data_IF_137657412288
#
_entry.id   IF_137657412288
#
_cell.length_a   1.000
_cell.length_b   1.000
_cell.length_c   1.000
_cell.angle_alpha   90.00
_cell.angle_beta   90.00
_cell.angle_gamma   90.00
#
_symmetry.space_group_name_H-M   'P 1'
#
loop_
_entity.id
_entity.type
_entity.pdbx_description
1 polymer ?
#
# COMPACT_ATOMS: atom_id res chain seq x y z
N UNK A 1 32.87 6.64 6.05
CA UNK A 1 31.52 6.35 5.64
C UNK A 1 31.13 5.30 5.46
N UNK A 2 30.76 4.99 7.36
CA UNK A 2 30.01 3.47 6.91
C UNK A 2 27.92 3.58 6.03
N UNK A 3 28.22 3.05 4.61
CA UNK A 3 27.18 2.44 4.15
C UNK A 3 26.61 1.47 5.15
N UNK A 4 25.33 1.47 6.15
CA UNK A 4 24.62 0.62 6.51
C UNK A 4 23.49 0.40 5.33
N UNK A 5 23.65 -0.48 4.94
CA UNK A 5 23.00 -1.54 3.88
C UNK A 5 21.84 -2.02 4.97
N UNK A 6 20.44 -1.38 5.30
CA UNK A 6 19.72 -2.61 5.81
C UNK A 6 19.08 -3.14 4.85
N UNK A 7 18.96 -4.49 3.98
CA UNK A 7 18.50 -5.14 3.47
C UNK A 7 17.17 -5.64 4.53
N UNK A 8 15.84 -4.91 3.96
CA UNK A 8 14.82 -5.81 4.86
C UNK A 8 15.10 -7.39 3.93
N UNK A 9 15.89 -7.80 4.62
CA UNK A 9 14.94 -9.71 4.53
C UNK A 9 13.80 -9.53 5.14
N UNK A 10 13.31 -10.12 4.04
CA UNK A 10 11.68 -10.73 4.27
C UNK A 10 12.16 -12.37 4.71
N UNK A 11 12.32 -12.16 6.60
CA UNK A 11 12.30 -13.09 7.33
C UNK A 11 10.78 -14.23 7.03
N UNK A 12 12.11 -15.27 6.14
CA UNK A 12 11.19 -16.65 6.06
C UNK A 12 10.77 -16.70 7.29
N UNK A 13 9.10 -16.70 7.27
CA UNK A 13 8.13 -17.51 8.65
C UNK A 13 9.38 -18.49 10.00
N UNK A 14 9.44 -18.21 10.56
CA UNK A 14 10.72 -18.79 11.18
C UNK A 14 9.54 -20.31 10.95
N UNK A 15 10.31 -21.52 10.59
CA UNK A 15 10.13 -22.74 10.39
C UNK A 15 9.83 -23.45 12.33
N UNK A 16 8.71 -22.91 13.11
CA UNK A 16 8.62 -23.39 14.19
C UNK A 16 8.07 -24.67 13.80
N UNK A 17 8.29 -25.66 14.38
CA UNK A 17 7.59 -28.05 14.01
C UNK A 17 6.76 -27.93 14.76
N UNK A 18 5.94 -27.20 15.04
CA UNK A 18 4.17 -27.36 15.80
C UNK A 18 3.01 -26.46 15.18
N UNK A 19 3.44 -25.52 14.35
CA UNK A 19 2.30 -24.69 13.53
C UNK A 19 1.69 -25.69 12.55
N UNK A 20 1.80 -27.08 13.08
CA UNK A 20 0.84 -28.10 12.22
C UNK A 20 -0.21 -27.70 11.52
N UNK A 21 -1.20 -27.95 11.02
CA UNK A 21 -2.24 -28.39 10.27
C UNK A 21 -2.82 -27.25 9.76
N UNK A 22 -2.83 -25.59 11.28
CA UNK A 22 -3.26 -24.61 10.61
C UNK A 22 -2.54 -23.70 9.71
N UNK A 23 -1.39 -23.90 9.58
CA UNK A 23 -0.23 -23.17 8.94
C UNK A 23 -0.19 -23.78 7.25
N UNK A 24 -0.39 -24.65 7.02
CA UNK A 24 -0.48 -25.47 6.04
C UNK A 24 -1.95 -25.13 5.37
N UNK A 25 -2.78 -25.11 6.02
CA UNK A 25 -3.92 -24.42 5.31
C UNK A 25 -3.91 -23.02 5.17
N UNK A 26 -3.41 -22.02 5.91
CA UNK A 26 -2.74 -20.42 4.97
C UNK A 26 -2.04 -20.59 4.03
N UNK A 27 -0.98 -21.58 4.00
CA UNK A 27 -0.05 -21.22 2.86
C UNK A 27 -0.92 -22.11 1.67
N UNK A 28 -1.42 -22.72 1.73
CA UNK A 28 -2.59 -23.78 0.63
C UNK A 28 -3.68 -22.58 0.23
N UNK A 29 -4.02 -21.75 1.02
CA UNK A 29 -4.95 -20.63 1.19
C UNK A 29 -4.41 -19.38 0.10
N UNK A 30 -3.19 -19.29 0.48
CA UNK A 30 -2.32 -18.46 -0.42
C UNK A 30 -1.78 -18.77 -1.65
N UNK A 31 -1.37 -19.99 -1.57
CA UNK A 31 -0.88 -20.61 -2.85
C UNK A 31 -2.09 -20.50 -3.83
N UNK A 32 -3.88 -20.83 -3.15
CA UNK A 32 -4.80 -20.68 -4.17
C UNK A 32 -4.97 -18.98 -5.11
N UNK A 33 -4.52 -18.46 -4.12
CA UNK A 33 -5.11 -16.97 -3.91
C UNK A 33 -4.12 -16.44 -5.54
N UNK A 34 -2.67 -16.54 -5.31
CA UNK A 34 -1.25 -16.25 -6.06
C UNK A 34 -1.74 -17.13 -7.51
N UNK A 35 -2.31 -18.27 -7.77
CA UNK A 35 -2.68 -19.13 -8.76
C UNK A 35 -3.35 -18.56 -9.57
N UNK A 36 -4.81 -18.31 -8.73
CA UNK A 36 -5.65 -17.42 -9.30
C UNK A 36 -5.22 -15.98 -10.21
N UNK A 37 -4.88 -14.81 -9.11
CA UNK A 37 -3.49 -14.16 -9.53
C UNK A 37 -3.42 -14.16 -11.11
N UNK A 38 -1.92 -15.42 -11.22
CA UNK A 38 -1.57 -15.61 -12.46
C UNK A 38 -2.58 -16.07 -13.17
N UNK A 39 -3.74 -16.85 -13.21
CA UNK A 39 -4.62 -17.05 -14.31
C UNK A 39 -5.22 -15.90 -14.86
N UNK A 40 -5.77 -15.23 -14.03
CA UNK A 40 -6.86 -14.40 -14.74
C UNK A 40 -5.91 -12.87 -14.83
N UNK A 41 -4.80 -13.36 -14.98
CA UNK A 41 -4.48 -11.85 -15.66
C UNK A 41 -4.66 -12.05 -17.22
N UNK A 42 -5.03 -10.91 -17.53
CA UNK A 42 -5.37 -10.43 -19.33
C UNK A 42 -3.79 -10.63 -20.12
N UNK A 43 -3.84 -10.88 -21.25
CA UNK A 43 -2.50 -11.17 -22.45
C UNK A 43 -2.11 -9.52 -22.37
N UNK A 44 -2.97 -8.46 -21.91
CA UNK A 44 -1.83 -7.65 -21.79
C UNK A 44 -1.08 -6.92 -20.60
N UNK A 45 -1.49 -8.11 -19.76
CA UNK A 45 -0.26 -8.13 -18.29
C UNK A 45 -1.33 -7.37 -17.28
N UNK A 46 -2.40 -7.24 -17.74
CA UNK A 46 -2.90 -6.17 -16.15
C UNK A 46 -4.45 -7.30 -15.50
N UNK A 47 -4.92 -6.72 -14.40
CA UNK A 47 -6.22 -6.82 -14.11
C UNK A 47 -6.89 -5.44 -14.11
N UNK A 48 -8.34 -5.97 -13.75
CA UNK A 48 -9.19 -4.49 -13.68
C UNK A 48 -10.40 -5.12 -12.93
N UNK A 49 -10.71 -4.00 -12.15
CA UNK A 49 -12.01 -4.12 -11.43
C UNK A 49 -12.73 -2.68 -11.87
N UNK A 50 -13.98 -2.95 -12.40
CA UNK A 50 -14.36 -1.74 -12.79
C UNK A 50 -13.28 -0.89 -13.48
N UNK A 51 -13.27 0.69 -13.56
CA UNK A 51 -12.57 1.40 -13.94
C UNK A 51 -11.10 1.71 -13.99
N UNK A 52 -10.18 0.67 -13.15
CA UNK A 52 -9.12 0.56 -12.23
C UNK A 52 -8.27 -0.26 -12.61
N UNK A 53 -7.85 -0.20 -14.02
CA UNK A 53 -6.69 -1.44 -13.87
C UNK A 53 -5.23 -1.18 -13.98
N UNK A 54 -5.06 0.12 -13.72
CA UNK A 54 -3.82 0.26 -12.99
C UNK A 54 -3.89 0.35 -11.47
N UNK A 55 -4.29 0.42 -10.74
CA UNK A 55 -4.40 -0.03 -9.40
C UNK A 55 -4.46 -1.34 -8.62
N UNK A 56 -5.37 -2.25 -9.55
CA UNK A 56 -5.51 -3.82 -10.04
C UNK A 56 -4.46 -4.27 -10.46
N UNK A 57 -3.82 -3.69 -11.37
CA UNK A 57 -2.57 -4.33 -12.26
C UNK A 57 -1.13 -4.35 -10.43
N UNK A 58 -1.24 -2.83 -10.06
CA UNK A 58 -0.21 -2.62 -8.68
C UNK A 58 -0.40 -3.33 -7.96
N UNK A 59 -1.88 -3.60 -7.28
CA UNK A 59 -1.98 -4.61 -6.11
C UNK A 59 -1.46 -5.98 -6.56
N UNK A 60 -2.06 -6.34 -7.87
CA UNK A 60 -1.98 -8.22 -8.26
C UNK A 60 -0.17 -7.98 -8.27
N UNK A 61 0.64 -7.44 -9.11
CA UNK A 61 1.45 -7.65 -9.00
C UNK A 61 2.76 -7.56 -7.65
N UNK A 62 1.66 -6.38 -6.69
CA UNK A 62 2.20 -6.88 -5.47
C UNK A 62 2.32 -7.93 -4.87
N UNK A 63 1.34 -8.93 -4.43
CA UNK A 63 0.76 -9.87 -4.03
C UNK A 63 1.98 -11.05 -4.65
N UNK A 64 2.03 -10.78 -6.09
CA UNK A 64 3.07 -11.67 -6.74
C UNK A 64 3.86 -11.82 -6.32
N UNK A 65 4.81 -10.38 -6.08
CA UNK A 65 6.02 -10.13 -5.32
C UNK A 65 6.49 -10.93 -4.02
N UNK A 66 5.32 -10.42 -3.24
CA UNK A 66 4.95 -11.37 -1.78
C UNK A 66 5.30 -12.61 -1.43
N UNK A 67 5.23 -13.65 -2.85
CA UNK A 67 5.72 -14.79 -2.79
C UNK A 67 6.73 -15.14 -2.61
N UNK A 68 8.12 -14.14 -2.99
CA UNK A 68 9.46 -14.40 -3.24
C UNK A 68 9.54 -14.45 -4.98
N UNK A 69 8.36 -13.99 -5.85
CA UNK A 69 9.15 -14.08 -7.24
C UNK A 69 9.48 -12.95 -7.33
N UNK A 70 10.57 -12.99 -8.46
CA UNK A 70 11.18 -11.74 -9.02
C UNK A 70 10.49 -11.30 -10.48
N UNK A 71 11.00 -10.80 -11.16
CA UNK A 71 10.83 -10.08 -12.59
C UNK A 71 11.50 -11.79 -13.73
N UNK A 72 12.69 -12.60 -12.94
CA UNK A 72 13.40 -13.51 -13.63
C UNK A 72 13.35 -14.31 -12.88
N UNK A 73 12.76 -14.60 -11.72
CA UNK A 73 12.98 -15.95 -11.08
C UNK A 73 11.76 -16.12 -10.07
N UNK A 74 11.47 -17.64 -10.21
CA UNK A 74 9.72 -17.97 -8.96
C UNK A 74 8.98 -18.01 -10.19
N UNK A 75 7.81 -18.68 -9.73
CA UNK A 75 6.57 -19.45 -10.34
C UNK A 75 5.86 -18.11 -10.69
N UNK A 76 5.76 -16.89 -10.80
CA UNK A 76 5.21 -16.13 -11.19
C UNK A 76 6.32 -14.59 -11.91
N UNK A 77 7.35 -15.13 -11.81
CA UNK A 77 8.26 -14.07 -12.63
C UNK A 77 7.58 -13.44 -14.07
N UNK A 78 6.87 -14.41 -15.07
CA UNK A 78 6.02 -13.68 -16.53
C UNK A 78 4.93 -13.03 -15.92
N UNK A 79 4.27 -13.30 -14.85
CA UNK A 79 3.17 -12.66 -14.97
C UNK A 79 3.53 -10.78 -13.80
N UNK A 80 4.82 -11.26 -13.02
CA UNK A 80 5.22 -9.96 -12.37
C UNK A 80 5.54 -8.75 -13.93
N UNK A 81 6.46 -9.76 -14.61
CA UNK A 81 7.04 -9.04 -15.79
C UNK A 81 5.83 -8.59 -16.82
N UNK A 82 5.36 -8.86 -16.65
CA UNK A 82 4.27 -8.54 -17.73
C UNK A 82 3.38 -7.54 -17.11
N UNK A 83 2.92 -7.44 -15.85
CA UNK A 83 2.77 -6.16 -15.04
C UNK A 83 3.74 -4.65 -14.74
N UNK A 84 4.97 -5.05 -15.00
CA UNK A 84 5.70 -4.05 -14.84
C UNK A 84 5.52 -3.22 -16.29
N UNK A 85 5.71 -4.21 -17.03
CA UNK A 85 5.55 -3.39 -19.05
C UNK A 85 4.20 -3.12 -19.02
N UNK A 86 3.34 -3.41 -18.23
CA UNK A 86 1.89 -2.85 -18.47
C UNK A 86 2.08 -1.64 -17.91
N UNK A 87 2.13 -1.20 -16.64
CA UNK A 87 2.99 -0.20 -15.88
C UNK A 87 3.27 0.86 -16.27
N UNK A 88 4.91 0.52 -16.82
CA UNK A 88 5.55 1.39 -17.35
C UNK A 88 4.76 2.07 -18.27
N UNK A 89 4.35 1.52 -19.38
CA UNK A 89 3.27 1.90 -20.45
C UNK A 89 2.20 2.71 -20.36
N UNK A 90 1.65 3.19 -19.09
CA UNK A 90 1.09 3.93 -18.38
C UNK A 90 1.57 4.84 -17.88
N UNK A 91 2.91 4.91 -18.16
CA UNK A 91 3.78 6.04 -17.79
C UNK A 91 3.45 7.51 -18.44
N UNK A 92 2.95 8.62 -17.80
CA UNK A 92 3.06 9.68 -18.94
C UNK A 92 4.08 10.78 -18.82
N UNK A 93 3.83 11.60 -20.04
CA UNK A 93 5.14 12.72 -19.94
C UNK A 93 5.16 13.80 -18.40
N UNK A 94 4.26 14.06 -17.75
CA UNK A 94 3.98 14.61 -16.48
C UNK A 94 4.41 13.64 -15.36
N UNK A 95 5.18 12.33 -15.53
CA UNK A 95 4.61 11.53 -14.49
C UNK A 95 3.83 10.84 -13.63
N UNK A 96 2.40 11.13 -14.11
CA UNK A 96 1.13 9.98 -13.81
C UNK A 96 1.43 8.80 -14.27
N UNK A 97 1.50 7.70 -13.44
CA UNK A 97 1.03 6.66 -13.83
C UNK A 97 -0.13 5.90 -13.92
N UNK A 98 -1.14 6.32 -15.03
CA UNK A 98 -2.33 5.88 -15.10
C UNK A 98 -2.91 6.40 -16.44
N UNK A 99 -4.11 6.58 -16.12
CA UNK A 99 -4.81 7.31 -17.28
C UNK A 99 -6.16 7.64 -16.90
N UNK A 100 -6.05 9.30 -17.14
CA UNK A 100 -7.53 9.58 -16.33
C UNK A 100 -8.40 10.35 -17.38
N UNK A 101 -7.95 9.48 -18.58
CA UNK A 101 -9.78 9.69 -19.57
C UNK A 101 -10.34 8.34 -18.91
N UNK A 102 -10.15 7.61 -18.32
CA UNK A 102 -10.46 6.14 -17.90
C UNK A 102 -10.56 5.90 -16.96
N UNK A 103 -9.81 6.64 -15.40
CA UNK A 103 -9.80 6.63 -14.49
C UNK A 103 -10.13 7.43 -13.70
N UNK A 104 -11.00 8.26 -13.29
CA UNK A 104 -11.43 9.49 -12.43
C UNK A 104 -10.82 9.35 -10.58
N UNK A 105 -10.00 8.30 -10.52
CA UNK A 105 -9.75 8.18 -9.47
C UNK A 105 -8.18 7.70 -9.13
N UNK A 106 -7.24 7.97 -10.46
CA UNK A 106 -6.40 7.56 -10.85
C UNK A 106 -4.87 8.07 -9.61
N UNK A 107 -5.14 8.91 -8.80
CA UNK A 107 -4.15 9.02 -7.99
C UNK A 107 -3.75 7.47 -7.03
N UNK A 108 -5.22 6.19 -6.69
CA UNK A 108 -4.89 5.37 -6.44
C UNK A 108 -3.72 4.30 -7.25
N UNK A 109 -4.31 4.27 -8.66
CA UNK A 109 -3.43 3.53 -9.44
C UNK A 109 -2.01 3.93 -9.19
N UNK A 110 -1.56 5.39 -9.27
CA UNK A 110 -0.30 5.98 -9.25
C UNK A 110 0.11 5.63 -8.35
N UNK A 111 -0.29 5.49 -6.87
CA UNK A 111 0.41 5.40 -5.75
C UNK A 111 1.32 4.21 -5.26
N UNK A 112 -0.01 3.08 -5.89
CA UNK A 112 0.14 1.31 -5.81
C UNK A 112 1.01 1.65 -7.01
N UNK A 113 0.96 1.95 -7.73
CA UNK A 113 2.19 1.56 -8.92
C UNK A 113 3.47 1.78 -8.34
N UNK A 114 3.62 2.88 -8.00
CA UNK A 114 5.30 3.75 -7.52
C UNK A 114 5.44 2.74 -6.32
N UNK A 115 4.64 2.18 -5.45
CA UNK A 115 5.09 1.15 -4.13
C UNK A 115 5.48 0.23 -5.01
N UNK A 116 4.24 -0.51 -6.17
CA UNK A 116 4.82 -2.44 -6.76
C UNK A 116 6.14 -1.93 -7.40
N UNK A 117 6.79 -0.99 -8.04
CA UNK A 117 7.78 -0.67 -9.34
C UNK A 117 9.02 -0.49 -8.48
N UNK A 118 8.83 0.12 -7.51
CA UNK A 118 10.29 0.21 -6.49
C UNK A 118 10.41 -0.91 -5.80
N UNK A 119 9.74 -1.64 -5.68
CA UNK A 119 10.38 -3.26 -4.75
C UNK A 119 10.70 -4.16 -6.35
N UNK A 120 10.22 -3.79 -7.77
CA UNK A 120 10.42 -4.51 -8.73
C UNK A 120 12.11 -3.92 -8.67
N UNK A 121 12.53 -2.33 -8.84
CA UNK A 121 13.36 -2.15 -9.07
C UNK A 121 14.85 -2.51 -8.45
N UNK A 122 14.08 -2.85 -6.61
CA UNK A 122 15.28 -3.29 -5.98
C UNK A 122 15.86 -4.55 -5.99
N UNK A 123 14.83 -5.39 -6.99
CA UNK A 123 15.27 -6.81 -7.53
C UNK A 123 16.14 -6.86 -8.83
N UNK A 124 15.63 -5.79 -9.95
CA UNK A 124 15.51 -6.10 -10.89
C UNK A 124 17.16 -5.85 -11.69
N UNK A 125 18.00 -6.98 -12.15
CA UNK A 125 19.42 -7.41 -12.98
C UNK A 125 19.04 -6.89 -13.80
N UNK A 126 18.18 -6.74 -14.77
CA UNK A 126 18.37 -6.02 -16.11
C UNK A 126 19.06 -4.37 -15.91
N UNK A 127 20.12 -4.32 -16.89
CA UNK A 127 20.27 -2.84 -17.13
C UNK A 127 19.41 -1.59 -17.22
N UNK A 128 18.86 -2.22 -18.86
CA UNK A 128 18.60 -1.38 -19.57
C UNK A 128 16.98 -0.97 -18.76
N UNK A 129 16.26 -1.81 -18.17
CA UNK A 129 14.69 -2.45 -17.22
C UNK A 129 14.82 -1.30 -16.18
N UNK A 130 16.02 -1.47 -15.84
CA UNK A 130 16.52 -0.52 -14.32
C UNK A 130 16.60 0.41 -14.41
N UNK A 131 17.17 1.30 -15.27
CA UNK A 131 17.49 2.56 -16.10
C UNK A 131 15.61 3.29 -16.74
N UNK A 132 14.88 1.92 -16.93
CA UNK A 132 13.65 2.61 -17.37
C UNK A 132 12.71 2.88 -16.01
N UNK A 133 12.67 2.09 -15.28
CA UNK A 133 12.41 1.59 -13.58
C UNK A 133 12.43 3.31 -13.02
N UNK A 134 14.00 3.50 -12.72
CA UNK A 134 14.41 4.71 -12.04
C UNK A 134 13.86 6.32 -13.09
N UNK A 135 13.83 6.39 -14.54
CA UNK A 135 13.36 7.20 -15.27
C UNK A 135 11.71 7.44 -14.82
N UNK A 136 10.99 6.47 -14.82
CA UNK A 136 9.72 6.30 -14.51
C UNK A 136 8.98 6.80 -13.51
N UNK A 137 10.12 6.17 -12.24
CA UNK A 137 9.44 6.47 -10.93
C UNK A 137 10.07 7.63 -10.44
N UNK A 138 11.00 8.32 -10.99
CA UNK A 138 11.72 9.73 -10.82
C UNK A 138 10.69 10.85 -11.55
N UNK A 139 10.27 10.14 -12.54
CA UNK A 139 9.07 11.24 -12.64
C UNK A 139 7.71 10.78 -11.84
N UNK A 140 7.29 10.14 -10.98
CA UNK A 140 6.37 9.62 -10.64
C UNK A 140 6.20 10.10 -9.12
N UNK A 141 7.65 10.24 -8.66
CA UNK A 141 7.29 11.19 -7.17
C UNK A 141 7.39 12.39 -7.79
N UNK A 142 7.56 13.24 -8.81
CA UNK A 142 7.53 14.84 -8.86
C UNK A 142 6.25 14.90 -8.88
N UNK A 143 5.50 13.64 -9.92
CA UNK A 143 4.03 14.36 -10.25
C UNK A 143 3.05 13.89 -8.95
N UNK A 144 3.39 12.88 -7.74
CA UNK A 144 2.93 12.86 -6.18
C UNK A 144 3.23 13.93 -5.61
N UNK A 145 4.39 14.77 -6.00
CA UNK A 145 4.69 16.10 -5.11
C UNK A 145 3.95 17.14 -5.72
N UNK A 146 3.14 17.41 -7.19
CA UNK A 146 3.07 18.28 -7.52
C UNK A 146 1.55 18.35 -7.25
N UNK A 147 1.63 16.92 -7.02
CA UNK A 147 -0.43 16.65 -6.68
C UNK A 147 -1.08 16.67 -5.61
N UNK A 148 0.01 16.50 -4.75
CA UNK A 148 0.21 17.43 -3.65
C UNK A 148 -1.24 18.51 -2.64
N UNK A 149 -2.36 18.75 -1.83
CA UNK A 149 -2.72 19.71 -1.95
C UNK A 149 -2.48 20.30 -0.90
N UNK A 150 -3.21 21.77 -1.03
CA UNK A 150 -2.50 22.78 0.40
C UNK A 150 -2.48 22.05 1.72
N UNK A 151 -3.76 21.33 1.76
CA UNK A 151 -3.66 20.67 3.11
C UNK A 151 -2.52 19.35 3.49
N UNK A 152 -1.54 19.03 2.57
CA UNK A 152 -1.13 18.32 2.44
C UNK A 152 -1.24 16.69 2.06
N UNK A 153 -2.29 16.48 2.24
CA UNK A 153 -2.85 14.93 1.80
C UNK A 153 -2.93 15.18 0.32
N UNK A 154 -3.64 14.27 -0.18
CA UNK A 154 -3.81 13.49 -1.58
C UNK A 154 -5.58 13.34 -1.67
N UNK A 155 -5.65 13.52 -3.19
CA UNK A 155 -7.42 13.30 -3.30
C UNK A 155 -7.27 12.22 -4.45
N UNK A 156 -8.80 11.85 -4.81
CA UNK A 156 -8.68 10.97 -6.26
C UNK A 156 -7.72 11.23 -7.07
N UNK A 157 -7.92 12.77 -7.91
CA UNK A 157 -7.08 12.68 -8.93
C UNK A 157 -6.20 14.28 -8.36
N UNK A 158 -4.82 14.82 -8.56
CA UNK A 158 -4.32 15.51 -8.84
C UNK A 158 -4.90 17.08 -8.02
N UNK A 159 -4.18 17.65 -7.28
CA UNK A 159 -4.66 19.38 -6.19
C UNK A 159 -5.52 19.90 -7.55
N UNK A 160 -4.78 20.08 -8.72
CA UNK A 160 -5.23 21.12 -9.57
C UNK A 160 -6.81 20.57 -10.66
N UNK A 161 -6.64 19.21 -10.61
CA UNK A 161 -7.85 18.80 -10.82
C UNK A 161 -9.00 18.35 -10.36
N UNK A 162 -8.68 18.53 -8.78
CA UNK A 162 -9.73 18.26 -8.18
C UNK A 162 -10.10 19.00 -7.14
N UNK A 163 -9.99 19.84 -7.33
CA UNK A 163 -9.60 21.80 -6.60
C UNK A 163 -9.53 21.57 -4.97
N UNK A 164 -8.16 21.12 -4.93
CA UNK A 164 -7.59 20.86 -3.76
C UNK A 164 -8.14 19.62 -3.07
N UNK A 165 -9.39 18.83 -3.66
CA UNK A 165 -10.05 17.90 -2.57
C UNK A 165 -8.60 16.66 -2.05
N UNK A 166 -8.66 16.58 -0.75
CA UNK A 166 -7.93 15.55 0.30
C UNK A 166 -8.73 14.70 0.65
N UNK A 167 -8.46 13.24 0.59
CA UNK A 167 -8.89 12.18 1.71
C UNK A 167 -8.01 11.37 1.97
N UNK A 168 -8.20 10.83 3.23
CA UNK A 168 -7.25 9.64 3.86
C UNK A 168 -6.69 8.34 3.07
N UNK A 169 -7.61 7.60 1.80
CA UNK A 169 -7.06 6.51 1.58
C UNK A 169 -6.50 6.59 0.65
N UNK A 170 -6.16 7.83 -0.36
CA UNK A 170 -5.53 8.25 -1.13
C UNK A 170 -4.25 8.21 -0.74
N UNK A 171 -4.48 9.22 0.33
CA UNK A 171 -3.07 9.40 1.16
C UNK A 171 -1.96 8.73 1.80
N UNK A 172 -2.93 7.40 1.92
CA UNK A 172 -1.87 6.73 2.29
C UNK A 172 -1.23 5.62 1.06
N UNK A 173 -1.78 5.41 0.13
CA UNK A 173 -1.27 5.17 -1.60
C UNK A 173 -0.06 5.91 -2.10
N UNK A 174 -0.22 7.20 -1.73
CA UNK A 174 0.96 8.43 -1.70
C UNK A 174 2.19 8.26 -1.31
N UNK A 175 1.95 8.24 0.10
CA UNK A 175 2.96 8.15 1.61
C UNK A 175 3.98 6.67 0.66
N UNK A 176 3.19 5.27 1.14
CA UNK A 176 3.50 4.23 0.34
C UNK A 176 4.45 4.31 -0.50
N UNK A 177 3.96 4.99 -1.79
CA UNK A 177 4.58 4.85 -2.89
C UNK A 177 5.99 5.37 -2.93
N UNK A 178 5.62 6.98 -2.23
CA UNK A 178 6.73 7.44 -1.80
C UNK A 178 8.16 7.28 -0.86
N UNK A 179 7.39 6.14 0.05
CA UNK A 179 8.52 5.36 0.69
C UNK A 179 9.03 4.35 0.26
N UNK A 180 8.11 3.70 -1.05
CA UNK A 180 8.89 2.64 -1.56
C UNK A 180 10.22 3.06 -2.65
N UNK A 181 9.75 4.39 -3.27
CA UNK A 181 10.83 5.10 -4.05
C UNK A 181 12.31 5.05 -3.02
N UNK A 182 11.90 6.11 -2.00
CA UNK A 182 13.40 6.43 -1.33
C UNK A 182 13.66 4.96 -0.87
N UNK A 183 13.11 3.57 -0.40
CA UNK A 183 14.13 2.64 -0.79
C UNK A 183 14.49 2.46 -1.35
N UNK A 184 14.20 2.28 -2.55
CA UNK A 184 14.98 2.43 -3.87
C UNK A 184 16.10 3.01 -4.35
N UNK A 185 15.76 4.03 -3.50
CA UNK A 185 17.22 4.99 -3.97
C UNK A 185 16.97 6.34 -4.51
N UNK A 186 15.69 6.16 -5.19
CA UNK A 186 14.80 7.43 -5.32
C UNK A 186 14.49 8.88 -4.66
N UNK A 187 14.84 10.17 -5.29
CA UNK A 187 15.53 11.14 -4.11
C UNK A 187 13.83 11.74 -3.83
N UNK A 188 12.98 11.85 -2.65
CA UNK A 188 12.27 12.07 -2.04
C UNK A 188 11.59 13.14 -1.67
N UNK A 189 11.35 14.26 -1.91
CA UNK A 189 11.38 15.61 -0.93
C UNK A 189 10.83 15.46 0.17
N UNK A 190 11.45 15.60 1.02
CA UNK A 190 10.95 15.61 2.50
C UNK A 190 10.06 16.50 2.94
N UNK A 191 10.07 17.56 2.45
CA UNK A 191 8.77 18.47 2.94
C UNK A 191 7.18 17.74 2.18
N UNK A 192 7.28 17.01 1.08
CA UNK A 192 6.20 16.50 0.94
C UNK A 192 5.65 15.54 2.01
N UNK A 193 6.81 14.56 3.02
CA UNK A 193 6.39 13.39 3.57
C UNK A 193 5.87 14.51 5.03
N UNK A 194 6.84 16.06 5.28
CA UNK A 194 5.86 16.38 6.66
C UNK A 194 4.69 16.99 6.23
N UNK A 195 4.21 17.30 5.43
CA UNK A 195 3.09 18.14 4.97
C UNK A 195 1.94 16.67 4.83
N UNK A 196 2.15 15.65 4.55
CA UNK A 196 1.29 14.40 4.69
C UNK A 196 0.94 14.09 6.14
N UNK A 197 2.12 14.06 6.93
CA UNK A 197 2.38 13.67 8.52
C UNK A 197 1.02 15.20 9.11
N UNK A 198 1.28 16.31 8.99
CA UNK A 198 0.65 17.31 9.30
C UNK A 198 -1.20 17.58 8.72
N UNK A 199 -1.07 16.90 7.58
CA UNK A 199 -2.38 16.40 7.41
C UNK A 199 -3.26 15.37 7.85
N UNK A 200 -2.67 14.58 8.02
CA UNK A 200 -2.76 13.57 9.18
C UNK A 200 -3.57 14.19 11.09
N UNK A 201 -2.85 14.96 11.47
CA UNK A 201 -2.95 15.70 12.27
C UNK A 201 -3.82 16.23 12.65
N UNK A 202 -4.36 16.95 11.17
CA UNK A 202 -5.92 18.08 11.12
C UNK A 202 -6.47 17.32 11.35
N UNK A 203 -6.95 15.94 10.37
CA UNK A 203 -7.84 15.31 10.18
C UNK A 203 -8.05 14.46 11.64
N UNK A 204 -7.38 14.37 12.71
CA UNK A 204 -7.70 14.04 14.36
C UNK A 204 -8.80 14.23 14.93
N UNK A 205 -9.57 13.69 15.40
CA UNK A 205 -11.00 13.79 16.09
C UNK A 205 -10.34 13.73 17.60
N UNK A 206 -11.03 13.98 18.96
CA UNK A 206 -10.69 14.02 19.96
C UNK A 206 -11.26 12.61 20.28
N UNK A 207 -11.79 12.09 19.93
CA UNK A 207 -11.82 10.42 19.88
C UNK A 207 -10.66 9.33 19.51
N UNK A 208 -9.57 9.88 19.30
CA UNK A 208 -8.41 9.63 18.26
C UNK A 208 -8.75 9.05 16.85
N UNK A 209 -10.11 8.80 16.67
CA UNK A 209 -10.11 8.63 15.51
C UNK A 209 -9.70 9.13 14.10
N UNK A 210 -9.28 9.19 12.87
CA UNK A 210 -9.35 10.22 11.54
C UNK A 210 -10.63 10.35 11.05
N UNK A 211 -10.66 11.88 10.85
CA UNK A 211 -12.00 12.31 9.41
C UNK A 211 -11.72 11.95 8.06
N UNK A 212 -12.43 11.95 7.43
CA UNK A 212 -12.57 11.51 6.17
C UNK A 212 -11.38 12.22 5.69
N UNK A 213 -11.32 13.72 5.90
CA UNK A 213 -10.88 15.02 4.75
C UNK A 213 -10.03 15.89 5.68
N UNK A 214 -9.79 16.73 5.19
CA UNK A 214 -8.87 17.65 6.12
C UNK A 214 -10.45 18.99 5.97
N UNK A 215 -11.00 18.85 5.08
CA UNK A 215 -12.03 19.81 4.39
C UNK A 215 -13.29 19.48 5.30
N UNK A 216 -13.43 18.38 5.23
CA UNK A 216 -15.00 18.47 5.51
C UNK A 216 -14.43 17.30 6.88
N UNK A 217 -14.36 17.73 7.67
CA UNK A 217 -14.56 16.94 9.42
C UNK A 217 -15.74 16.56 9.74
N UNK A 218 -15.71 14.84 9.34
CA UNK A 218 -17.39 14.23 10.58
C UNK A 218 -16.81 13.17 11.35
N UNK A 219 -17.53 12.56 11.27
CA UNK A 219 -17.48 11.38 12.45
C UNK A 219 -15.87 10.39 12.08
N UNK A 220 -15.25 10.10 13.04
CA UNK A 220 -13.82 8.97 13.04
C UNK A 220 -14.88 8.12 12.26
N UNK A 221 -13.39 7.84 11.11
CA UNK A 221 -13.91 6.49 10.71
C UNK A 221 -12.57 5.06 10.97
N UNK A 222 -12.27 4.00 11.47
CA UNK A 222 -11.94 2.84 11.59
C UNK A 222 -10.85 2.54 10.50
N UNK A 223 -11.30 2.43 9.20
CA UNK A 223 -10.80 2.50 7.74
C UNK A 223 -9.78 3.21 7.68
N UNK A 224 -9.79 4.89 7.78
CA UNK A 224 -9.23 5.37 7.58
C UNK A 224 -7.91 6.18 8.59
N UNK A 225 -8.58 6.06 9.80
CA UNK A 225 -7.14 5.60 10.87
C UNK A 225 -6.67 4.91 10.61
N UNK A 226 -6.89 3.45 10.22
CA UNK A 226 -6.14 2.19 10.36
C UNK A 226 -5.09 2.89 8.96
N UNK A 227 -5.60 3.59 8.32
CA UNK A 227 -4.49 4.08 7.20
C UNK A 227 -4.00 5.09 7.41
N UNK A 228 -4.18 5.89 8.12
CA UNK A 228 -3.66 6.80 8.67
C UNK A 228 -2.57 6.53 9.64
N UNK A 229 -2.66 5.96 10.57
CA UNK A 229 -1.72 5.02 11.44
C UNK A 229 -0.63 4.46 10.30
N UNK A 230 -1.17 3.87 9.14
CA UNK A 230 -0.19 3.14 8.42
C UNK A 230 0.56 4.20 7.75
N UNK A 231 0.41 5.40 6.95
CA UNK A 231 0.88 6.60 6.62
C UNK A 231 1.84 7.34 7.54
N UNK A 232 1.24 7.11 8.83
CA UNK A 232 2.62 8.05 10.09
C UNK A 232 3.72 6.61 9.86
N UNK A 233 3.65 5.48 9.66
CA UNK A 233 4.50 4.44 9.74
C UNK A 233 5.45 4.56 8.70
N UNK A 234 4.46 4.59 7.63
CA UNK A 234 5.58 4.72 6.35
C UNK A 234 6.40 6.05 6.52
N UNK A 235 5.69 7.34 7.18
CA UNK A 235 6.39 8.28 6.74
C UNK A 235 7.38 8.67 8.36
N UNK A 236 7.87 7.14 8.94
CA UNK A 236 8.65 7.12 10.16
C UNK A 236 8.34 7.37 11.38
N UNK A 237 7.21 7.70 11.55
CA UNK A 237 7.23 8.50 12.67
C UNK A 237 6.13 7.32 13.46
N UNK A 238 6.73 7.21 14.75
CA UNK A 238 6.35 5.43 15.61
C UNK A 238 6.16 6.20 16.98
N UNK A 239 6.94 7.18 17.58
CA UNK A 239 6.72 7.61 18.96
C UNK A 239 5.77 9.04 19.02
N UNK A 240 5.47 9.29 17.88
CA UNK A 240 4.63 10.62 18.28
C UNK A 240 3.14 10.72 19.16
N UNK A 241 2.94 11.74 19.60
CA UNK A 241 1.91 12.17 20.52
C UNK A 241 0.58 11.39 20.43
N UNK A 242 0.42 11.84 19.12
CA UNK A 242 -0.57 11.35 18.45
C UNK A 242 -1.02 9.88 18.40
N UNK A 243 -0.61 9.42 18.20
CA UNK A 243 0.00 7.83 17.93
C UNK A 243 -0.81 6.88 19.04
N UNK A 244 -0.75 6.88 20.45
CA UNK A 244 -1.51 6.38 21.08
C UNK A 244 -3.37 6.50 20.89
N UNK A 245 -3.33 7.63 20.81
CA UNK A 245 -5.25 7.37 20.91
C UNK A 245 -5.77 6.76 19.63
N UNK A 246 -5.13 7.20 18.56
CA UNK A 246 -5.20 6.49 17.35
C UNK A 246 -5.13 4.87 17.88
N UNK A 247 -4.58 4.43 17.93
CA UNK A 247 -4.04 2.85 18.42
C UNK A 247 -5.33 2.51 19.49
N UNK A 248 -5.20 3.45 20.32
CA UNK A 248 -6.40 3.13 21.52
C UNK A 248 -7.76 2.53 20.70
N UNK A 249 -8.54 4.22 19.71
CA UNK A 249 -9.68 4.01 18.65
C UNK A 249 -9.38 2.80 17.67
N UNK A 250 -8.23 2.49 16.78
CA UNK A 250 -7.90 1.30 15.82
C UNK A 250 -8.72 0.19 16.77
N UNK A 251 -7.63 -0.49 17.88
CA UNK A 251 -7.62 -1.56 18.76
C UNK A 251 -9.22 -1.69 18.99
N UNK A 252 -10.01 -0.77 19.35
CA UNK A 252 -11.14 -0.84 20.07
C UNK A 252 -12.46 -1.22 18.96
N UNK A 253 -11.95 -0.55 17.90
CA UNK A 253 -13.04 -1.15 16.08
C UNK A 253 -12.58 -2.22 15.61
N UNK A 254 -11.43 -2.49 15.63
CA UNK A 254 -10.79 -3.20 14.51
C UNK A 254 -10.18 -4.30 15.12
N UNK A 255 -10.35 -4.66 16.60
CA UNK A 255 -9.02 -5.44 16.79
C UNK A 255 -10.29 -7.36 17.12
N UNK A 256 -11.38 -7.15 17.21
CA UNK A 256 -12.22 -7.97 17.24
C UNK A 256 -12.29 -9.11 15.73
N UNK A 257 -12.09 -8.60 14.60
CA UNK A 257 -12.60 -8.84 13.41
C UNK A 257 -13.90 -9.29 13.42
N UNK A 258 -14.40 -8.62 14.19
CA UNK A 258 -15.84 -9.34 13.97
C UNK A 258 -16.73 -8.68 12.43
N UNK A 259 -18.06 -9.29 12.51
CA UNK A 259 -18.77 -9.29 11.08
C UNK A 259 -19.36 -7.78 11.09
N UNK A 260 -19.54 -7.18 11.75
CA UNK A 260 -19.47 -5.75 12.02
C UNK A 260 -18.73 -4.89 11.33
N UNK A 261 -17.61 -5.32 11.64
CA UNK A 261 -16.35 -4.81 10.30
C UNK A 261 -16.82 -4.70 9.05
N UNK A 262 -18.15 -5.00 8.29
CA UNK A 262 -18.89 -5.04 7.43
C UNK A 262 -19.94 -3.97 7.43
N UNK A 263 -20.31 -3.40 8.27
CA UNK A 263 -21.04 -1.99 8.97
C UNK A 263 -20.19 -0.40 8.72
N UNK A 264 -18.75 -0.52 8.22
CA UNK A 264 -18.18 0.50 7.85
C UNK A 264 -17.41 0.50 6.44
N UNK A 265 -17.79 -0.68 5.34
CA UNK A 265 -17.40 -0.74 4.64
C UNK A 265 -15.92 -1.30 4.30
N UNK A 266 -15.51 -1.34 3.30
CA UNK A 266 -14.18 -1.29 2.65
C UNK A 266 -13.19 -2.66 3.44
N UNK A 267 -13.58 -3.67 3.90
CA UNK A 267 -13.30 -4.34 4.53
C UNK A 267 -11.50 -4.82 4.38
N UNK A 268 -11.26 -5.56 3.31
CA UNK A 268 -10.38 -6.08 2.84
C UNK A 268 -8.62 -4.34 2.47
N UNK A 269 -9.58 -3.39 2.42
CA UNK A 269 -8.65 -1.93 2.55
C UNK A 269 -8.54 -2.47 4.11
N UNK A 270 -9.44 -2.19 4.75
CA UNK A 270 -9.39 -1.77 6.02
C UNK A 270 -8.68 -2.73 6.85
N UNK A 271 -8.16 -3.68 6.47
CA UNK A 271 -7.28 -4.99 7.11
C UNK A 271 -5.98 -5.25 6.68
N UNK A 272 -5.97 -4.65 4.97
CA UNK A 272 -4.52 -4.29 4.52
C UNK A 272 -3.51 -3.25 5.60
N UNK A 273 -4.36 -2.21 5.65
CA UNK A 273 -3.71 -1.17 6.48
C UNK A 273 -3.55 -2.06 8.20
N UNK A 274 -4.54 -2.43 8.85
CA UNK A 274 -4.71 -2.48 10.40
C UNK A 274 -3.77 -3.73 10.29
N UNK A 275 -3.74 -4.58 9.52
CA UNK A 275 -2.61 -5.52 9.69
C UNK A 275 -1.49 -5.06 10.01
N UNK A 276 -0.37 -3.63 9.36
CA UNK A 276 0.32 -3.11 9.10
C UNK A 276 1.16 -2.80 10.15
N UNK A 277 -0.34 -2.14 10.86
CA UNK A 277 -0.20 -1.47 12.24
C UNK A 277 -0.08 -2.28 13.36
N UNK A 278 -1.18 -3.02 13.31
CA UNK A 278 -0.68 -4.14 14.34
C UNK A 278 0.75 -5.31 14.51
N UNK A 279 0.92 -5.49 13.30
CA UNK A 279 2.65 -6.12 13.14
C UNK A 279 3.92 -4.90 13.68
N UNK A 280 3.43 -4.16 13.78
CA UNK A 280 4.52 -3.04 14.11
C UNK A 280 4.30 -2.76 15.74
N UNK A 281 3.73 -3.34 15.78
CA UNK A 281 2.99 -3.39 17.86
C UNK A 281 3.90 -4.86 17.95
N UNK A 282 4.61 -5.25 17.38
CA UNK A 282 5.47 -6.59 17.63
C UNK A 282 4.41 -8.03 17.98
N UNK A 283 5.40 -8.83 17.82
CA UNK A 283 4.62 -10.39 17.88
C UNK A 283 3.56 -10.81 18.88
N UNK A 284 3.81 -10.33 20.11
CA UNK A 284 2.55 -10.15 21.05
C UNK A 284 1.14 -9.89 20.61
N UNK A 285 1.26 -8.59 19.94
CA UNK A 285 0.13 -7.96 19.54
C UNK A 285 -0.52 -8.66 18.06
N UNK A 286 0.66 -9.00 17.62
CA UNK A 286 0.60 -9.70 15.86
C UNK A 286 0.28 -11.20 16.08
N UNK A 287 0.85 -11.61 16.56
CA UNK A 287 0.06 -13.51 16.76
C UNK A 287 -1.23 -13.35 16.59
N UNK A 288 -1.57 -13.43 17.75
CA UNK A 288 -3.43 -13.52 17.99
C UNK A 288 -4.58 -12.65 17.03
N UNK A 289 -3.53 -11.83 16.44
CA UNK A 289 -4.57 -10.89 15.30
C UNK A 289 -4.40 -11.74 14.37
N UNK A 290 -3.08 -11.89 13.83
CA UNK A 290 -2.84 -12.87 12.57
C UNK A 290 -3.69 -14.26 12.64
N UNK A 291 -3.80 -14.65 13.90
CA UNK A 291 -4.25 -15.85 13.80
C UNK A 291 -6.07 -16.08 13.63
N UNK A 292 -6.53 -15.15 14.06
CA UNK A 292 -7.59 -14.07 13.19
C UNK A 292 -8.36 -14.07 12.28
N UNK A 293 -7.50 -13.26 11.58
CA UNK A 293 -7.67 -12.82 10.39
C UNK A 293 -7.49 -13.90 9.32
N UNK A 294 -5.94 -14.91 9.41
CA UNK A 294 -6.14 -15.59 8.64
C UNK A 294 -7.10 -16.85 8.63
N UNK A 295 -7.78 -17.63 9.69
CA UNK A 295 -9.00 -18.14 9.99
C UNK A 295 -10.14 -17.65 9.42
N UNK A 296 -10.11 -16.33 9.61
CA UNK A 296 -11.35 -15.66 8.82
C UNK A 296 -11.37 -15.40 6.86
N UNK A 297 -10.18 -14.97 6.39
CA UNK A 297 -9.43 -15.77 5.01
C UNK A 297 -10.03 -16.77 4.68
N UNK A 298 -9.34 -17.39 5.31
CA UNK A 298 -9.66 -19.22 4.72
C UNK A 298 -10.80 -19.46 4.54
N UNK A 299 -11.88 -19.32 5.65
CA UNK A 299 -13.35 -19.39 6.05
C UNK A 299 -14.20 -18.82 4.97
N UNK A 300 -13.21 -17.93 4.27
CA UNK A 300 -14.45 -17.08 3.36
C UNK A 300 -13.67 -17.85 1.82
N UNK A 301 -12.39 -18.26 1.36
CA UNK A 301 -12.06 -18.71 0.34
C UNK A 301 -12.83 -19.68 -0.46
#
# INVERSE_FOLDING_TARGET
ATAIGGTMAYQAVPRQAQAGKKVREWQQSIKKGLDWIQKTQSSLGHWTAGNYPTAMTALGGTALICSGSTTTQGPYAKAIRQSVNYLTSKSRANGLIGNPLTDNRYTYGHGFSMLFLSQVLGEEEDVERREELIEVLTKAVDFSAKAQTASGGWGYVSAKDGNNFDEGSTTITQVQGLRGCRNAGIPVPGEVIEKAKNYIYKCKNSDGGISYSSRNRGSSRPAITAAALATLYNAGVYDDKHVPDMLKYTKKNLHGITTGARSFGHWHYTYLYYSQVVYRQGEKEWAPFRDKLYNKIVGEQ
#
